data_IF_048782890166
#
_entry.id   IF_048782890166
#
_cell.length_a   1.000
_cell.length_b   1.000
_cell.length_c   1.000
_cell.angle_alpha   90.00
_cell.angle_beta   90.00
_cell.angle_gamma   90.00
#
_symmetry.space_group_name_H-M   'P 1'
#
loop_
_entity.id
_entity.type
_entity.pdbx_description
1 polymer ?
#
# COMPACT_ATOMS: atom_id res chain seq x y z
N UNK A 1 0.09 17.08 5.46
CA UNK A 1 0.83 15.17 5.58
C UNK A 1 0.20 15.08 6.96
N UNK A 2 0.15 13.75 6.48
CA UNK A 2 -0.30 12.84 7.75
C UNK A 2 0.43 12.34 8.28
N UNK A 3 1.08 12.40 9.39
CA UNK A 3 1.98 11.25 10.22
C UNK A 3 1.33 10.96 11.27
N UNK A 4 1.40 9.34 11.58
CA UNK A 4 0.66 9.27 13.12
C UNK A 4 -0.40 9.72 13.19
N UNK A 5 -1.43 9.95 11.97
CA UNK A 5 -3.04 10.60 12.38
C UNK A 5 -3.25 11.83 12.83
N UNK A 6 -1.97 12.89 13.01
CA UNK A 6 -1.56 14.01 13.49
C UNK A 6 -1.34 15.22 11.74
N UNK A 7 -1.93 16.06 11.71
CA UNK A 7 -2.26 17.08 10.69
C UNK A 7 -0.80 17.90 10.95
N UNK A 8 0.00 17.02 10.25
CA UNK A 8 1.35 18.02 10.22
C UNK A 8 1.57 19.08 8.94
N UNK A 9 1.79 20.15 9.85
CA UNK A 9 2.07 21.51 8.50
C UNK A 9 3.72 21.45 7.80
N UNK A 10 3.65 20.68 7.14
CA UNK A 10 5.12 20.49 6.01
C UNK A 10 5.02 22.51 5.94
N UNK A 11 6.18 22.69 6.10
CA UNK A 11 6.60 24.00 6.05
C UNK A 11 8.09 23.75 5.24
N UNK A 12 8.39 22.49 4.94
CA UNK A 12 9.71 22.38 3.80
C UNK A 12 8.86 22.35 2.38
N UNK A 13 9.29 22.36 1.50
CA UNK A 13 9.56 22.72 -0.25
C UNK A 13 9.66 21.20 -0.74
N UNK A 14 8.46 20.12 -0.60
CA UNK A 14 8.06 19.07 -0.64
C UNK A 14 8.62 19.33 -2.62
N UNK A 15 10.13 18.62 -3.14
CA UNK A 15 10.23 19.17 -4.65
C UNK A 15 10.45 17.09 -5.10
N UNK A 16 9.48 16.97 -6.17
CA UNK A 16 9.85 15.44 -6.91
C UNK A 16 11.02 15.20 -7.44
N UNK A 17 12.08 15.08 -7.07
CA UNK A 17 13.11 14.96 -8.43
C UNK A 17 12.83 13.21 -9.33
N UNK A 18 12.78 13.82 -10.49
CA UNK A 18 12.52 12.63 -11.09
C UNK A 18 13.21 11.93 -11.88
N UNK A 19 14.12 12.44 -11.83
CA UNK A 19 16.01 11.91 -12.47
C UNK A 19 16.83 11.28 -11.24
N UNK A 20 16.06 10.87 -9.80
CA UNK A 20 17.44 9.75 -9.23
C UNK A 20 16.85 8.05 -9.06
N UNK A 21 15.83 7.90 -10.06
CA UNK A 21 15.18 6.38 -10.06
C UNK A 21 16.28 6.21 -11.10
N UNK A 22 16.92 4.85 -10.86
CA UNK A 22 18.15 3.98 -11.44
C UNK A 22 17.17 3.40 -12.79
N UNK A 23 15.64 3.51 -12.48
CA UNK A 23 14.81 2.95 -14.02
C UNK A 23 14.62 3.65 -14.70
N UNK A 24 15.14 3.13 -15.99
CA UNK A 24 14.54 3.91 -17.29
C UNK A 24 12.63 4.26 -16.69
N UNK A 25 12.32 5.59 -17.84
CA UNK A 25 11.51 5.98 -18.25
C UNK A 25 10.66 4.77 -19.33
N UNK A 26 9.40 5.22 -19.06
CA UNK A 26 8.51 4.31 -20.28
C UNK A 26 9.06 4.93 -21.91
N UNK A 27 9.24 5.67 -21.53
CA UNK A 27 9.59 6.14 -23.46
C UNK A 27 10.89 6.07 -23.85
N UNK A 28 12.03 6.03 -22.86
CA UNK A 28 13.41 5.04 -22.53
C UNK A 28 13.52 4.01 -23.09
N UNK A 29 12.65 2.96 -22.32
CA UNK A 29 12.38 1.50 -22.55
C UNK A 29 11.90 0.97 -23.97
N UNK A 30 10.74 2.15 -24.30
CA UNK A 30 10.42 1.64 -25.33
C UNK A 30 10.93 2.03 -26.93
N UNK A 31 11.91 3.11 -26.70
CA UNK A 31 13.15 3.65 -27.57
C UNK A 31 14.03 2.29 -27.63
N UNK A 32 14.59 1.94 -26.43
CA UNK A 32 15.52 0.76 -26.27
C UNK A 32 15.01 -0.46 -27.03
N UNK A 33 13.57 -1.17 -26.66
CA UNK A 33 13.28 -2.23 -27.27
C UNK A 33 13.04 -1.95 -28.66
N UNK A 34 13.04 -0.61 -29.28
CA UNK A 34 13.00 -0.41 -30.87
C UNK A 34 14.43 -0.58 -31.29
N UNK A 35 15.47 0.48 -30.57
CA UNK A 35 16.75 -0.11 -31.28
C UNK A 35 17.25 -1.42 -31.44
N UNK A 36 16.49 -2.71 -30.79
CA UNK A 36 16.99 -4.02 -30.99
C UNK A 36 17.69 -4.31 -32.38
N UNK A 37 18.46 -5.13 -32.52
CA UNK A 37 18.90 -5.57 -33.73
C UNK A 37 19.62 -6.91 -33.52
N UNK A 38 19.37 -8.12 -34.06
CA UNK A 38 17.60 -8.61 -34.54
C UNK A 38 16.26 -8.35 -33.76
N UNK A 39 15.30 -7.91 -34.54
CA UNK A 39 13.91 -7.57 -33.50
C UNK A 39 13.67 -8.82 -32.57
N UNK A 40 13.37 -8.45 -30.92
CA UNK A 40 13.03 -9.63 -30.25
C UNK A 40 11.76 -10.43 -31.43
N UNK A 41 11.51 -11.77 -31.30
CA UNK A 41 10.37 -12.48 -31.43
C UNK A 41 9.34 -12.56 -30.58
N UNK A 42 9.95 -12.00 -29.11
CA UNK A 42 8.89 -12.28 -28.29
C UNK A 42 9.66 -11.32 -26.78
N UNK A 43 8.87 -10.24 -26.38
CA UNK A 43 9.10 -9.73 -24.82
C UNK A 43 8.48 -10.20 -23.84
N UNK A 44 9.24 -10.26 -22.27
CA UNK A 44 8.34 -10.86 -21.54
C UNK A 44 8.51 -9.44 -20.66
N UNK A 45 6.72 -8.33 -20.14
CA UNK A 45 7.32 -7.29 -19.12
C UNK A 45 7.00 -8.25 -17.99
N UNK A 46 7.99 -7.98 -17.06
CA UNK A 46 8.37 -8.33 -15.77
C UNK A 46 8.96 -7.44 -14.93
N UNK A 47 8.87 -7.24 -13.44
CA UNK A 47 9.17 -6.51 -12.17
C UNK A 47 8.62 -5.05 -12.29
N UNK A 48 6.92 -4.97 -12.00
CA UNK A 48 6.47 -3.54 -11.90
C UNK A 48 5.17 -4.13 -11.18
N UNK A 49 4.41 -2.81 -10.70
CA UNK A 49 3.01 -3.06 -10.32
C UNK A 49 2.01 -4.13 -11.60
N UNK A 50 1.60 -4.79 -11.27
CA UNK A 50 0.66 -5.45 -12.19
C UNK A 50 -0.10 -4.69 -13.23
N UNK A 51 -0.77 -3.43 -12.85
CA UNK A 51 -1.48 -2.82 -14.02
C UNK A 51 -0.51 -2.37 -14.49
N UNK A 52 0.62 -1.77 -14.63
CA UNK A 52 1.73 -1.16 -14.90
C UNK A 52 2.44 -2.01 -16.18
N UNK A 53 2.87 -3.15 -15.62
CA UNK A 53 3.13 -3.62 -16.82
C UNK A 53 2.56 -4.17 -17.16
N UNK A 54 1.46 -4.60 -17.50
CA UNK A 54 0.28 -4.63 -18.85
C UNK A 54 0.19 -3.71 -19.68
N UNK A 55 0.07 -1.98 -19.08
CA UNK A 55 0.01 -1.54 -19.83
C UNK A 55 1.21 -0.90 -20.73
N UNK A 56 2.36 -1.64 -20.17
CA UNK A 56 3.82 -1.11 -20.90
C UNK A 56 3.52 -2.25 -21.83
N UNK A 57 3.44 -3.15 -21.69
CA UNK A 57 3.25 -4.85 -22.75
C UNK A 57 2.57 -4.14 -23.81
N UNK A 58 1.38 -3.44 -23.36
CA UNK A 58 0.13 -3.49 -24.73
C UNK A 58 0.99 -2.02 -25.14
N UNK A 59 1.81 -1.08 -25.02
CA UNK A 59 2.61 -0.14 -25.69
C UNK A 59 3.56 -0.88 -26.50
N UNK A 60 4.50 -1.93 -26.41
CA UNK A 60 5.17 -2.29 -27.07
C UNK A 60 4.22 -3.74 -27.93
N UNK A 61 2.79 -3.62 -27.96
CA UNK A 61 2.38 -4.62 -28.83
C UNK A 61 1.92 -3.02 -30.10
N UNK A 62 1.37 -2.18 -29.25
CA UNK A 62 0.83 -0.69 -29.98
C UNK A 62 1.93 -0.82 -31.31
N UNK A 63 3.40 -1.20 -30.90
CA UNK A 63 4.99 -0.49 -32.12
C UNK A 63 4.73 -1.89 -32.61
N UNK A 64 4.26 -3.00 -32.40
CA UNK A 64 4.32 -3.99 -33.52
C UNK A 64 4.89 -5.04 -32.95
N UNK A 65 5.52 -5.22 -31.40
CA UNK A 65 6.30 -6.62 -31.14
C UNK A 65 5.50 -7.54 -30.64
N UNK A 66 5.33 -8.56 -30.26
CA UNK A 66 4.75 -9.57 -29.70
C UNK A 66 5.33 -9.40 -28.39
N UNK A 67 4.59 -9.06 -27.24
CA UNK A 67 4.95 -9.19 -26.05
C UNK A 67 3.34 -8.87 -25.01
N UNK A 68 3.86 -9.43 -23.61
CA UNK A 68 2.56 -9.56 -22.88
C UNK A 68 3.54 -9.23 -21.31
N UNK A 69 2.40 -9.33 -20.51
CA UNK A 69 3.29 -9.48 -19.05
C UNK A 69 3.18 -10.46 -18.30
N UNK A 70 4.29 -11.49 -18.32
CA UNK A 70 4.44 -12.43 -17.44
C UNK A 70 3.77 -12.51 -16.46
N UNK A 71 2.88 -14.04 -15.87
CA UNK A 71 2.01 -14.23 -15.04
C UNK A 71 3.10 -15.22 -13.94
N UNK A 72 3.13 -14.80 -12.71
CA UNK A 72 3.67 -15.85 -11.74
C UNK A 72 3.07 -17.37 -12.07
N UNK A 73 4.53 -18.28 -12.24
CA UNK A 73 4.39 -20.05 -12.38
C UNK A 73 3.98 -20.13 -14.63
N UNK A 74 4.05 -18.65 -14.98
CA UNK A 74 3.91 -18.74 -16.32
C UNK A 74 4.88 -19.65 -16.52
N UNK A 75 4.69 -20.48 -17.96
CA UNK A 75 5.70 -21.54 -18.52
C UNK A 75 5.42 -21.45 -20.22
N UNK A 76 6.94 -20.93 -20.92
CA UNK A 76 7.20 -20.76 -22.20
C UNK A 76 8.23 -21.78 -22.70
N UNK A 77 7.74 -21.97 -23.55
CA UNK A 77 8.84 -22.07 -24.80
C UNK A 77 9.53 -21.62 -25.88
N UNK A 78 10.51 -21.14 -25.51
CA UNK A 78 11.57 -19.91 -26.52
C UNK A 78 11.54 -20.80 -27.42
N UNK A 79 11.66 -21.73 -27.89
CA UNK A 79 12.00 -22.58 -28.92
C UNK A 79 11.62 -22.61 -29.86
N UNK A 80 10.09 -22.67 -29.92
CA UNK A 80 8.85 -22.98 -30.32
C UNK A 80 7.89 -21.73 -30.07
N UNK A 81 8.36 -20.16 -29.97
CA UNK A 81 7.84 -19.48 -29.52
C UNK A 81 6.67 -19.89 -28.69
N UNK A 82 6.13 -20.30 -28.10
CA UNK A 82 4.74 -20.69 -27.87
C UNK A 82 4.35 -20.79 -26.65
N UNK A 83 3.66 -20.17 -25.87
CA UNK A 83 2.89 -20.63 -23.92
C UNK A 83 2.92 -21.87 -23.99
N UNK A 84 3.33 -22.30 -22.99
CA UNK A 84 2.61 -23.82 -22.53
C UNK A 84 1.92 -23.61 -20.99
N UNK A 85 2.14 -22.97 -20.60
CA UNK A 85 0.76 -22.32 -19.23
C UNK A 85 1.42 -20.66 -19.38
N UNK A 86 -0.27 -20.69 -18.59
CA UNK A 86 0.20 -18.92 -18.32
C UNK A 86 -0.11 -18.38 -17.01
N UNK A 87 0.12 -19.01 -16.73
CA UNK A 87 0.58 -18.83 -15.07
C UNK A 87 -0.75 -18.65 -14.52
N UNK A 88 -0.75 -17.33 -13.30
CA UNK A 88 -1.47 -17.26 -11.92
C UNK A 88 -1.46 -16.11 -11.75
N UNK A 89 -2.65 -14.73 -11.65
CA UNK A 89 -2.11 -13.56 -11.50
C UNK A 89 -1.83 -13.53 -10.07
N UNK A 90 -0.90 -12.95 -9.76
CA UNK A 90 -1.10 -12.73 -8.28
C UNK A 90 -1.60 -11.67 -7.28
N UNK A 91 -2.19 -12.46 -6.26
CA UNK A 91 -3.26 -11.02 -5.30
C UNK A 91 -3.09 -9.95 -5.75
N UNK A 92 -3.40 -8.64 -6.06
CA UNK A 92 -3.32 -7.82 -5.80
C UNK A 92 -2.48 -7.23 -4.47
N UNK A 93 -1.38 -6.95 -4.17
CA UNK A 93 -0.81 -6.48 -2.95
C UNK A 93 -1.46 -5.29 -2.30
N UNK A 94 -2.05 -5.67 -1.07
CA UNK A 94 -3.62 -5.05 -1.12
C UNK A 94 -2.71 -3.75 -0.46
N UNK A 95 -3.64 -2.82 -0.77
CA UNK A 95 -3.61 -1.38 -0.62
C UNK A 95 -3.15 -1.38 0.42
N UNK A 96 -2.28 -0.30 0.64
CA UNK A 96 -2.22 0.12 1.85
C UNK A 96 -3.16 0.70 2.57
N UNK A 97 -4.09 -0.17 3.34
CA UNK A 97 -5.12 0.30 3.85
C UNK A 97 -4.96 1.48 4.80
N UNK A 98 -5.68 2.41 4.26
CA UNK A 98 -6.21 3.62 5.84
C UNK A 98 -6.37 2.77 7.31
N UNK A 99 -5.66 1.73 7.35
CA UNK A 99 -5.90 1.02 8.45
C UNK A 99 -5.70 1.96 9.69
N UNK A 100 -7.18 1.84 10.68
CA UNK A 100 -7.05 2.64 11.60
C UNK A 100 -5.80 2.58 12.54
N UNK A 101 -5.10 3.71 12.87
CA UNK A 101 -4.04 3.78 13.54
C UNK A 101 -3.50 3.19 14.81
N UNK A 102 -2.53 2.41 14.35
CA UNK A 102 -2.40 1.67 15.79
C UNK A 102 -2.60 2.16 16.95
N UNK A 103 -2.34 3.88 17.02
CA UNK A 103 -2.76 4.52 18.38
C UNK A 103 -4.19 4.27 18.93
N UNK A 104 -4.87 4.48 17.74
CA UNK A 104 -6.39 4.28 18.30
C UNK A 104 -6.70 3.26 18.60
N UNK A 105 -6.64 1.92 17.60
CA UNK A 105 -6.52 0.45 18.23
C UNK A 105 -6.36 0.49 19.74
N UNK A 106 -5.17 0.97 20.08
CA UNK A 106 -4.51 1.15 21.58
C UNK A 106 -5.27 2.03 22.56
N UNK A 107 -6.13 3.07 22.03
CA UNK A 107 -7.02 4.01 23.21
C UNK A 107 -7.80 3.36 23.35
N UNK A 108 -9.21 2.56 22.08
CA UNK A 108 -9.83 1.66 22.26
C UNK A 108 -9.90 0.58 23.36
N UNK A 109 -8.72 -0.47 23.25
CA UNK A 109 -8.50 -1.54 24.19
C UNK A 109 -8.13 -0.78 25.60
N UNK A 110 -7.33 0.56 25.82
CA UNK A 110 -7.64 1.30 26.89
C UNK A 110 -8.75 2.02 27.89
N UNK A 111 -10.10 1.56 26.68
CA UNK A 111 -10.80 2.28 26.72
C UNK A 111 -12.03 1.44 27.71
N UNK A 112 -11.80 -0.04 26.71
CA UNK A 112 -12.33 -1.10 27.44
C UNK A 112 -12.21 -1.65 28.66
N UNK A 113 -10.81 -1.49 28.93
CA UNK A 113 -10.20 -1.81 30.51
C UNK A 113 -11.07 -0.77 31.69
N UNK A 114 -11.45 0.47 31.39
CA UNK A 114 -11.32 1.43 31.80
C UNK A 114 -13.18 1.07 32.12
N UNK A 115 -13.81 0.63 31.17
CA UNK A 115 -15.35 0.18 31.82
C UNK A 115 -15.12 -1.15 32.65
N UNK A 116 -14.15 -1.82 32.02
CA UNK A 116 -14.03 -3.48 33.12
C UNK A 116 -13.82 -2.94 34.83
N UNK A 117 -12.89 -1.76 34.82
CA UNK A 117 -12.97 -1.25 36.04
C UNK A 117 -14.01 -0.97 36.67
N UNK A 118 -14.41 0.39 35.83
CA UNK A 118 -15.93 0.71 36.59
C UNK A 118 -16.98 -0.64 36.87
N UNK A 119 -16.89 -1.61 36.13
CA UNK A 119 -17.84 -2.75 36.23
C UNK A 119 -17.47 -3.62 37.84
N UNK A 120 -16.23 -3.31 38.27
CA UNK A 120 -15.86 -4.25 39.04
C UNK A 120 -15.50 -3.24 40.50
N UNK A 121 -15.78 -1.90 40.42
CA UNK A 121 -15.68 -0.82 41.50
C UNK A 121 -17.52 -0.94 41.75
N UNK A 122 -18.74 -1.90 41.46
CA UNK A 122 -19.97 -1.90 41.78
C UNK A 122 -19.66 -2.66 43.14
N UNK A 123 -20.42 -1.57 44.01
CA UNK A 123 -20.63 -2.30 45.50
C UNK A 123 -19.35 -1.40 46.28
N UNK A 124 -18.43 -0.68 45.75
CA UNK A 124 -17.52 0.45 46.46
C UNK A 124 -17.76 1.78 47.45
N UNK A 125 -17.47 2.15 48.12
CA UNK A 125 -17.61 3.41 49.16
C UNK A 125 -18.57 4.50 47.96
N UNK A 126 -19.72 4.94 48.93
CA UNK A 126 -20.02 6.08 47.87
C UNK A 126 -19.06 7.35 47.93
N UNK A 127 -17.99 7.39 49.05
CA UNK A 127 -16.56 8.48 48.54
C UNK A 127 -15.66 8.03 47.27
N UNK A 128 -15.69 6.83 47.35
CA UNK A 128 -14.71 6.03 46.37
C UNK A 128 -15.59 5.91 44.72
N UNK A 129 -16.99 6.24 45.15
CA UNK A 129 -17.72 5.86 43.70
C UNK A 129 -17.39 7.80 43.31
N UNK A 130 -17.83 8.44 43.83
CA UNK A 130 -17.83 10.21 43.48
C UNK A 130 -16.74 10.46 43.39
N UNK A 131 -15.54 10.13 43.72
CA UNK A 131 -14.18 10.39 43.57
C UNK A 131 -13.76 9.68 41.88
N UNK A 132 -13.80 8.83 41.97
CA UNK A 132 -13.90 7.93 40.57
C UNK A 132 -14.36 8.82 39.19
N UNK A 133 -15.98 8.85 39.77
CA UNK A 133 -16.79 9.80 38.84
C UNK A 133 -15.79 11.08 38.92
N UNK A 134 -15.66 11.90 39.38
CA UNK A 134 -14.92 12.94 39.17
C UNK A 134 -13.95 13.35 38.70
N UNK A 135 -12.77 12.04 38.84
CA UNK A 135 -11.71 12.06 37.60
C UNK A 135 -12.05 11.44 36.09
N UNK A 136 -13.23 10.96 36.32
CA UNK A 136 -13.41 10.46 34.73
C UNK A 136 -14.28 11.62 34.07
N UNK A 137 -14.78 12.65 34.54
CA UNK A 137 -15.27 14.10 34.44
C UNK A 137 -13.87 14.61 33.88
N UNK A 138 -13.10 14.93 34.97
CA UNK A 138 -12.29 15.65 34.50
C UNK A 138 -11.32 15.23 33.00
N UNK A 139 -11.24 13.85 32.82
CA UNK A 139 -10.72 12.91 31.91
C UNK A 139 -11.58 13.58 30.56
N UNK A 140 -12.49 13.29 30.54
CA UNK A 140 -13.77 13.25 29.36
C UNK A 140 -13.27 15.22 28.97
N UNK A 141 -13.67 16.03 29.94
CA UNK A 141 -13.05 16.98 29.21
C UNK A 141 -11.96 17.70 29.03
N UNK A 142 -10.95 16.91 29.29
CA UNK A 142 -9.82 17.04 29.00
C UNK A 142 -9.48 16.55 27.45
N UNK A 143 -9.91 15.55 26.88
CA UNK A 143 -10.25 14.96 26.17
C UNK A 143 -11.44 15.29 24.81
N UNK A 144 -12.25 15.43 25.49
CA UNK A 144 -13.58 15.90 24.29
C UNK A 144 -12.78 17.06 23.09
N UNK A 145 -12.99 16.68 22.04
CA UNK A 145 -12.35 17.70 21.27
C UNK A 145 -13.99 18.52 20.68
#
# INVERSE_FOLDING_TARGET
MHLFGEEIAVKARIVKFEGLSSHADSSHLLAWAQAMVPEPKQVFVIHGDAPVTEIFAQKLCDKGFSAHAAEYEEVYDLAANRMLAAGVPLPPKPAAAGGESPYYRKLEEAGQELLEVIRHNKGGTNRDLTAFEKQLHEMIKTWGR
#
